data_IF_877307679152
#
_entry.id   IF_877307679152
#
_cell.length_a   1.000
_cell.length_b   1.000
_cell.length_c   1.000
_cell.angle_alpha   90.00
_cell.angle_beta   90.00
_cell.angle_gamma   90.00
#
_symmetry.space_group_name_H-M   'P 1'
#
loop_
_entity.id
_entity.type
_entity.pdbx_description
1 polymer ?
#
# COMPACT_ATOMS: atom_id res chain seq x y z
N UNK A 1 -11.58 -6.31 -0.39
CA UNK A 1 -11.46 -4.72 -0.45
C UNK A 1 -12.00 -4.42 0.85
N UNK A 2 -11.27 -3.77 1.83
CA UNK A 2 -11.39 -2.54 2.99
C UNK A 2 -12.69 -1.48 2.77
N UNK A 3 -13.26 -1.09 3.38
CA UNK A 3 -14.31 0.42 3.29
C UNK A 3 -13.54 1.51 3.66
N UNK A 4 -13.25 1.46 4.82
CA UNK A 4 -12.59 2.37 5.34
C UNK A 4 -11.14 2.58 5.80
N UNK A 5 -9.82 2.40 5.02
CA UNK A 5 -8.82 2.71 5.22
C UNK A 5 -8.11 3.72 5.37
N UNK A 6 -7.11 4.45 6.05
CA UNK A 6 -6.60 5.77 5.60
C UNK A 6 -4.91 5.89 6.04
N UNK A 7 -4.15 5.96 4.76
CA UNK A 7 -2.87 6.12 5.68
C UNK A 7 -2.82 7.62 6.90
N UNK A 8 -1.32 7.23 7.75
CA UNK A 8 -0.80 8.26 8.56
C UNK A 8 -0.73 9.77 7.86
N UNK A 9 -0.02 9.66 7.01
CA UNK A 9 0.24 10.94 6.17
C UNK A 9 0.27 11.25 4.35
N UNK A 10 0.42 12.14 3.95
CA UNK A 10 0.17 12.20 2.54
C UNK A 10 1.24 12.02 1.95
N UNK A 11 2.56 11.79 2.24
CA UNK A 11 3.94 11.84 1.39
C UNK A 11 4.25 10.43 2.21
N UNK A 12 5.27 9.86 0.55
CA UNK A 12 5.67 8.20 0.74
C UNK A 12 6.78 8.32 1.99
N UNK A 13 7.81 9.62 2.16
CA UNK A 13 8.89 9.19 2.96
C UNK A 13 8.25 8.89 4.72
N UNK A 14 7.23 9.81 5.05
CA UNK A 14 6.55 10.33 6.56
C UNK A 14 5.55 8.68 6.85
N UNK A 15 4.63 7.91 5.62
CA UNK A 15 4.11 6.94 5.31
C UNK A 15 5.07 5.93 6.26
N UNK A 16 6.58 5.94 5.31
CA UNK A 16 7.19 4.65 5.76
C UNK A 16 8.10 4.78 7.02
N UNK A 17 7.96 6.43 7.78
CA UNK A 17 8.30 5.99 9.17
C UNK A 17 7.33 5.14 9.78
N UNK A 18 6.49 4.67 9.47
CA UNK A 18 5.39 3.73 10.43
C UNK A 18 5.06 2.71 9.78
N UNK A 19 5.03 2.74 8.16
CA UNK A 19 3.91 1.73 7.16
C UNK A 19 4.44 0.58 8.32
N UNK A 20 6.16 0.26 7.84
CA UNK A 20 6.24 -1.19 8.31
C UNK A 20 7.02 -1.46 9.16
N UNK A 21 6.56 -0.72 10.69
CA UNK A 21 7.52 -0.99 11.45
C UNK A 21 6.68 -0.53 13.00
N UNK A 22 6.74 -0.51 13.96
CA UNK A 22 5.50 -0.59 15.18
C UNK A 22 5.37 0.93 15.89
N UNK A 23 5.79 1.78 15.19
CA UNK A 23 5.84 3.39 15.45
C UNK A 23 4.57 3.51 14.30
N UNK A 24 3.46 4.35 15.02
CA UNK A 24 2.36 4.93 14.95
C UNK A 24 2.09 6.28 15.38
N UNK A 25 0.68 6.74 15.61
CA UNK A 25 0.62 8.23 15.92
C UNK A 25 0.31 8.60 17.08
N UNK A 26 0.87 7.69 18.04
CA UNK A 26 1.03 7.05 19.52
C UNK A 26 2.22 7.33 19.91
N UNK A 27 3.52 6.87 18.96
CA UNK A 27 4.45 6.34 19.71
C UNK A 27 5.41 7.74 19.65
N UNK A 28 6.66 7.82 20.55
CA UNK A 28 6.97 9.19 20.61
C UNK A 28 8.53 8.90 20.84
N UNK A 29 8.77 7.73 20.40
CA UNK A 29 10.17 7.97 19.36
C UNK A 29 10.53 7.99 18.49
N UNK A 30 11.94 8.31 17.89
CA UNK A 30 12.26 8.07 16.11
C UNK A 30 11.75 6.92 15.85
N UNK A 31 11.59 6.68 14.70
CA UNK A 31 10.98 5.37 14.27
C UNK A 31 11.78 3.72 14.07
N UNK A 32 13.42 4.88 13.84
CA UNK A 32 13.83 3.72 13.76
C UNK A 32 14.63 3.00 14.37
N UNK A 33 14.37 3.23 15.90
CA UNK A 33 13.88 2.78 17.34
C UNK A 33 13.26 1.42 17.59
N UNK A 34 12.47 1.50 16.32
CA UNK A 34 11.04 0.48 16.71
C UNK A 34 11.22 -0.76 15.50
N UNK A 35 11.26 -1.95 16.23
CA UNK A 35 11.46 -2.89 15.42
C UNK A 35 10.73 -3.43 14.34
N UNK A 36 11.14 -3.61 12.97
CA UNK A 36 10.50 -3.20 11.70
C UNK A 36 9.66 -4.61 10.94
N UNK A 37 9.18 -4.87 10.32
CA UNK A 37 8.67 -6.11 9.77
C UNK A 37 9.17 -7.00 8.75
N UNK A 38 10.25 -6.61 8.35
CA UNK A 38 11.43 -7.49 7.15
C UNK A 38 12.26 -7.74 8.05
N UNK A 39 13.26 -7.42 9.51
CA UNK A 39 13.38 -7.82 10.20
C UNK A 39 13.23 -9.02 11.09
N UNK A 40 11.98 -8.63 11.36
CA UNK A 40 11.37 -9.82 12.33
C UNK A 40 10.54 -11.11 10.54
N UNK A 41 10.38 -10.62 9.63
CA UNK A 41 10.66 -12.25 8.69
C UNK A 41 11.77 -12.51 8.90
N UNK A 42 12.61 -12.03 8.28
CA UNK A 42 14.16 -12.69 8.33
C UNK A 42 14.19 -13.71 9.64
N UNK A 43 14.12 -12.71 10.98
CA UNK A 43 14.43 -13.66 12.81
C UNK A 43 13.21 -14.67 12.54
N UNK A 44 12.09 -14.97 11.61
CA UNK A 44 11.06 -15.69 11.46
C UNK A 44 11.66 -16.84 10.47
N UNK A 45 12.64 -16.93 9.71
CA UNK A 45 13.19 -17.74 8.85
C UNK A 45 12.62 -17.97 7.29
N UNK A 46 11.85 -16.53 6.95
CA UNK A 46 11.56 -15.99 6.08
C UNK A 46 12.74 -15.91 4.58
N UNK A 47 12.66 -16.24 3.81
CA UNK A 47 13.56 -15.14 2.58
C UNK A 47 12.39 -13.77 2.07
N UNK A 48 13.46 -13.14 2.47
CA UNK A 48 12.96 -11.46 2.35
C UNK A 48 13.36 -11.07 0.88
N UNK A 49 12.10 -10.42 -0.09
CA UNK A 49 12.54 -9.91 -1.20
C UNK A 49 11.87 -8.66 -1.27
N UNK A 50 12.49 -7.81 -1.91
CA UNK A 50 12.14 -6.54 -2.32
C UNK A 50 12.28 -6.16 -3.78
N UNK A 51 11.06 -5.76 -4.18
CA UNK A 51 11.26 -5.29 -6.06
C UNK A 51 11.02 -3.92 -6.03
N UNK A 52 11.95 -2.93 -6.08
CA UNK A 52 11.74 -1.94 -6.49
C UNK A 52 11.41 -1.16 -7.79
N UNK A 53 10.34 -0.58 -7.89
CA UNK A 53 10.23 0.29 -9.31
C UNK A 53 10.09 1.46 -9.23
N UNK A 54 9.84 2.18 -8.20
CA UNK A 54 10.42 3.84 -7.68
C UNK A 54 11.65 3.97 -8.00
N UNK A 55 11.86 4.94 -8.49
CA UNK A 55 13.39 6.11 -8.69
C UNK A 55 14.00 6.03 -7.26
N UNK A 56 14.93 6.20 -6.56
CA UNK A 56 15.19 6.66 -5.23
C UNK A 56 15.82 8.04 -5.74
N UNK A 57 15.77 9.15 -4.91
CA UNK A 57 15.84 10.36 -5.23
C UNK A 57 16.12 11.40 -3.55
N UNK A 58 16.22 11.95 -3.35
CA UNK A 58 16.38 12.59 -2.14
C UNK A 58 15.24 12.58 -1.17
N UNK A 59 14.29 12.21 -2.08
CA UNK A 59 12.54 12.52 -1.07
C UNK A 59 12.60 10.66 -0.77
N UNK A 60 13.21 10.16 -1.34
CA UNK A 60 13.08 8.43 -1.16
C UNK A 60 14.16 7.57 0.08
N UNK A 61 14.88 8.39 0.93
CA UNK A 61 15.33 7.65 1.51
C UNK A 61 14.68 6.50 2.81
N UNK A 62 13.95 7.13 3.24
CA UNK A 62 12.99 6.27 4.30
C UNK A 62 12.90 5.21 3.72
N UNK A 63 12.07 5.13 2.60
CA UNK A 63 11.56 3.61 1.96
C UNK A 63 13.21 3.11 1.32
N UNK A 64 14.14 3.56 1.30
CA UNK A 64 14.92 3.42 0.92
C UNK A 64 15.68 2.27 1.91
N UNK A 65 15.87 3.23 2.82
CA UNK A 65 16.46 2.39 4.31
C UNK A 65 15.69 1.32 4.74
N UNK A 66 14.57 1.32 4.69
CA UNK A 66 13.53 0.19 5.28
C UNK A 66 13.73 -1.23 3.97
N UNK A 67 13.97 -0.82 3.02
CA UNK A 67 13.97 -1.73 1.40
C UNK A 67 15.44 -2.14 1.52
N UNK A 68 16.18 -1.57 2.28
CA UNK A 68 17.35 -2.20 2.04
C UNK A 68 17.53 -2.94 3.76
N UNK A 69 16.75 -3.66 4.07
CA UNK A 69 16.72 -4.54 4.85
C UNK A 69 16.17 -5.89 4.51
N UNK A 70 16.15 -6.02 3.28
CA UNK A 70 15.69 -6.88 2.96
C UNK A 70 16.73 -7.87 2.43
N UNK A 71 16.75 -9.14 2.49
CA UNK A 71 18.09 -10.32 2.17
C UNK A 71 18.20 -10.03 -0.08
N UNK A 72 17.41 -10.20 -0.64
CA UNK A 72 17.53 -9.55 -2.04
C UNK A 72 16.75 -8.89 -2.15
N UNK A 73 17.52 -7.35 -2.75
CA UNK A 73 16.75 -6.04 -3.28
C UNK A 73 17.10 -6.32 -4.76
N UNK A 74 16.16 -5.85 -5.39
CA UNK A 74 16.34 -5.22 -6.98
C UNK A 74 15.81 -4.23 -6.90
N UNK A 75 16.32 -3.31 -7.99
CA UNK A 75 15.44 -1.87 -8.60
C UNK A 75 15.61 -2.40 -9.82
N UNK A 76 14.20 -2.39 -10.22
CA UNK A 76 13.77 -2.93 -11.89
C UNK A 76 13.53 -1.58 -12.33
N UNK A 77 14.46 -0.48 -12.46
CA UNK A 77 14.15 0.81 -13.66
C UNK A 77 13.69 1.06 -14.68
N UNK A 78 14.58 2.33 -15.01
CA UNK A 78 13.71 2.20 -16.95
C UNK A 78 14.77 1.31 -17.62
N UNK A 79 15.73 0.28 -17.76
CA UNK A 79 16.22 -0.33 -18.18
C UNK A 79 15.62 -2.17 -18.13
N UNK A 80 14.66 -1.85 -17.34
CA UNK A 80 13.40 -3.22 -17.30
C UNK A 80 12.42 -2.61 -18.37
N UNK A 81 11.76 -1.64 -18.53
CA UNK A 81 10.90 -0.97 -19.41
C UNK A 81 10.09 0.07 -18.62
N UNK A 82 9.22 0.86 -18.91
CA UNK A 82 8.94 2.13 -18.18
C UNK A 82 7.92 1.73 -16.87
N UNK A 83 7.21 0.88 -17.13
CA UNK A 83 5.77 0.29 -16.20
C UNK A 83 5.87 -0.58 -15.21
N UNK A 84 4.91 -0.79 -14.67
CA UNK A 84 4.83 -1.50 -13.49
C UNK A 84 4.76 -2.64 -13.58
N UNK A 85 4.20 -3.49 -14.74
CA UNK A 85 4.23 -4.55 -15.29
C UNK A 85 5.72 -5.39 -15.01
N UNK A 86 6.62 -4.63 -15.39
CA UNK A 86 8.21 -5.31 -15.49
C UNK A 86 8.55 -5.92 -13.83
N UNK A 87 7.73 -5.33 -13.03
CA UNK A 87 7.93 -6.28 -11.63
C UNK A 87 7.37 -7.64 -11.81
N UNK A 88 6.25 -8.24 -12.61
CA UNK A 88 5.59 -9.33 -12.57
C UNK A 88 6.47 -9.64 -13.36
N UNK A 89 7.21 -9.84 -14.51
CA UNK A 89 8.18 -9.86 -15.29
C UNK A 89 9.35 -10.44 -14.60
N UNK A 90 9.62 -9.87 -14.13
CA UNK A 90 11.09 -9.54 -13.23
C UNK A 90 10.85 -10.76 -12.22
N UNK A 91 10.09 -10.57 -11.62
CA UNK A 91 9.92 -11.83 -10.51
C UNK A 91 9.42 -12.99 -11.07
N UNK A 92 8.72 -13.46 -11.91
CA UNK A 92 8.72 -14.63 -12.64
C UNK A 92 10.28 -15.28 -13.19
N UNK A 93 10.48 -14.47 -13.63
CA UNK A 93 12.14 -14.67 -14.19
C UNK A 93 13.52 -14.72 -13.34
N UNK A 94 13.02 -14.55 -11.94
CA UNK A 94 14.26 -13.80 -10.96
C UNK A 94 13.90 -14.59 -9.84
N UNK A 95 12.95 -13.85 -9.35
CA UNK A 95 12.96 -14.22 -7.88
C UNK A 95 11.68 -15.77 -7.80
N UNK A 96 11.43 -16.42 -8.36
CA UNK A 96 10.33 -17.62 -8.84
C UNK A 96 11.75 -18.26 -8.30
N UNK A 97 12.28 -18.21 -9.22
CA UNK A 97 13.80 -19.72 -9.12
C UNK A 97 14.34 -19.48 -7.80
N UNK A 98 14.10 -18.59 -6.67
CA UNK A 98 14.99 -18.45 -5.90
C UNK A 98 14.11 -18.81 -4.65
N UNK A 99 12.55 -19.15 -4.51
CA UNK A 99 11.99 -19.12 -3.58
C UNK A 99 12.49 -20.14 -2.45
N UNK A 100 12.19 -20.14 -1.16
CA UNK A 100 12.33 -21.13 -0.46
C UNK A 100 11.18 -21.37 0.62
N UNK A 101 11.36 -22.45 1.32
CA UNK A 101 9.65 -22.77 2.05
C UNK A 101 8.97 -21.61 2.62
N UNK A 102 9.62 -20.62 2.65
CA UNK A 102 8.36 -19.00 3.22
C UNK A 102 9.34 -18.51 2.84
N UNK A 103 8.48 -17.45 2.33
CA UNK A 103 8.91 -16.31 1.69
C UNK A 103 7.93 -14.46 1.83
N UNK A 104 8.74 -13.60 2.29
CA UNK A 104 7.93 -12.29 2.43
C UNK A 104 8.55 -11.67 1.11
N UNK A 105 7.53 -11.29 0.48
CA UNK A 105 8.42 -10.13 -0.89
C UNK A 105 6.90 -8.92 -1.05
N UNK A 106 8.11 -8.38 -1.71
CA UNK A 106 7.39 -6.61 -0.81
C UNK A 106 7.48 -6.23 -2.69
N UNK A 107 6.55 -6.15 -3.97
CA UNK A 107 6.32 -5.56 -4.66
C UNK A 107 6.23 -3.96 -4.58
N UNK A 108 7.26 -2.54 -4.73
CA UNK A 108 6.82 -1.58 -4.39
C UNK A 108 6.80 -1.13 -5.99
N UNK A 109 5.83 -0.33 -6.10
CA UNK A 109 5.19 -0.02 -7.43
C UNK A 109 5.70 1.53 -7.17
N UNK A 110 5.18 2.18 -8.53
CA UNK A 110 5.07 3.92 -8.59
C UNK A 110 3.78 4.13 -8.56
N UNK A 111 2.81 2.79 -9.08
CA UNK A 111 1.32 3.10 -8.96
C UNK A 111 0.68 4.91 -9.58
N UNK A 112 -0.18 5.26 -9.06
CA UNK A 112 -0.72 6.44 -9.65
C UNK A 112 -0.02 7.16 -8.81
N UNK A 113 1.80 8.00 -9.22
CA UNK A 113 2.30 8.77 -8.85
C UNK A 113 2.10 9.83 -9.81
N UNK A 114 1.91 11.24 -9.20
CA UNK A 114 1.62 12.62 -10.35
C UNK A 114 2.67 12.35 -11.66
N UNK A 115 1.69 13.01 -12.60
CA UNK A 115 2.22 13.04 -13.70
C UNK A 115 1.91 11.43 -14.34
N UNK A 116 0.13 11.43 -14.23
CA UNK A 116 0.28 9.87 -13.76
C UNK A 116 -0.27 9.33 -15.80
N UNK A 117 0.07 10.19 -16.71
CA UNK A 117 -0.22 9.92 -17.89
C UNK A 117 1.06 8.85 -18.15
N UNK A 118 2.01 8.86 -17.49
CA UNK A 118 3.32 8.40 -18.00
C UNK A 118 3.16 7.02 -16.58
N UNK A 119 2.22 6.81 -16.06
CA UNK A 119 1.94 5.77 -15.57
C UNK A 119 1.84 4.21 -15.83
N UNK A 120 1.17 4.61 -17.61
CA UNK A 120 0.22 3.77 -18.26
C UNK A 120 0.69 3.72 -19.94
N UNK A 121 0.88 2.65 -20.32
CA UNK A 121 0.85 2.84 -21.71
C UNK A 121 -0.37 3.00 -22.85
N UNK A 122 -0.18 3.81 -23.75
CA UNK A 122 -1.02 4.32 -24.70
C UNK A 122 -2.53 2.87 -24.79
N UNK A 123 -1.86 1.75 -24.84
CA UNK A 123 -3.20 1.29 -24.56
C UNK A 123 -4.38 0.74 -23.57
N UNK A 124 -3.15 1.33 -22.44
CA UNK A 124 -4.41 2.17 -21.19
C UNK A 124 -5.16 2.92 -21.00
N UNK A 125 -4.79 4.11 -22.37
CA UNK A 125 -5.64 4.67 -22.08
C UNK A 125 -7.11 5.16 -22.54
N UNK A 126 -7.99 4.20 -21.83
CA UNK A 126 -9.40 4.06 -22.12
C UNK A 126 -10.48 5.22 -21.59
N UNK A 127 -10.20 6.20 -21.02
CA UNK A 127 -11.02 6.98 -20.39
C UNK A 127 -10.75 8.47 -20.52
N UNK A 128 -11.33 9.29 -21.45
CA UNK A 128 -11.24 10.28 -21.50
C UNK A 128 -12.32 11.36 -20.85
N UNK A 129 -11.74 12.94 -20.94
CA UNK A 129 -12.45 13.51 -20.42
C UNK A 129 -14.43 14.03 -20.07
N UNK A 130 -14.38 13.03 -21.48
CA UNK A 130 -16.06 12.91 -22.21
C UNK A 130 -16.26 11.92 -21.17
N UNK A 131 -15.77 10.79 -20.53
CA UNK A 131 -16.66 9.72 -20.03
C UNK A 131 -16.88 9.72 -18.37
N UNK A 132 -16.37 11.30 -17.97
CA UNK A 132 -16.32 11.47 -16.75
C UNK A 132 -17.18 12.43 -16.35
N UNK A 133 -17.47 12.49 -14.97
CA UNK A 133 -18.07 13.25 -14.20
C UNK A 133 -17.02 14.49 -13.36
N UNK A 134 -17.57 16.09 -13.18
CA UNK A 134 -16.66 16.32 -12.66
C UNK A 134 -17.44 17.53 -11.18
N UNK A 135 -18.65 16.94 -10.97
CA UNK A 135 -19.98 18.01 -10.56
C UNK A 135 -19.23 18.12 -9.12
N UNK A 136 -18.63 17.08 -8.70
CA UNK A 136 -17.36 16.95 -7.44
C UNK A 136 -16.25 18.06 -6.97
N UNK A 137 -15.90 18.02 -8.46
CA UNK A 137 -13.83 18.53 -8.23
C UNK A 137 -14.35 19.73 -8.77
N UNK A 138 -13.27 20.59 -8.42
CA UNK A 138 -12.59 22.01 -8.70
C UNK A 138 -12.11 22.19 -9.83
N UNK A 139 -12.26 21.30 -10.75
CA UNK A 139 -11.83 21.62 -11.96
C UNK A 139 -12.35 22.99 -12.56
N UNK A 140 -10.90 23.64 -13.46
CA UNK A 140 -11.36 25.25 -14.27
C UNK A 140 -11.36 24.61 -15.40
N UNK A 141 -10.46 24.47 -15.87
CA UNK A 141 -10.23 23.80 -17.26
C UNK A 141 -10.18 22.37 -18.07
N UNK A 142 -9.87 22.52 -19.40
CA UNK A 142 -9.63 20.96 -20.30
C UNK A 142 -8.58 20.30 -19.68
N UNK A 143 -7.24 20.92 -19.22
CA UNK A 143 -6.40 20.09 -18.74
C UNK A 143 -6.70 19.51 -17.26
N UNK A 144 -7.50 19.83 -16.37
CA UNK A 144 -7.57 19.81 -15.20
C UNK A 144 -7.96 18.59 -15.67
N UNK A 145 -9.62 18.61 -16.51
CA UNK A 145 -10.51 17.74 -16.74
C UNK A 145 -9.53 15.96 -17.61
N UNK A 146 -8.28 16.68 -18.31
CA UNK A 146 -7.41 15.42 -18.52
C UNK A 146 -6.14 14.78 -17.54
N UNK A 147 -5.88 15.63 -16.47
CA UNK A 147 -5.12 14.98 -15.41
C UNK A 147 -6.08 14.23 -14.78
N UNK A 148 -7.40 14.76 -14.35
CA UNK A 148 -8.32 13.57 -14.07
C UNK A 148 -8.45 12.39 -14.89
N UNK A 149 -8.67 12.02 -15.98
CA UNK A 149 -8.79 11.30 -16.92
C UNK A 149 -7.50 10.43 -16.80
N UNK A 150 -6.27 11.22 -16.68
CA UNK A 150 -4.84 10.34 -16.59
C UNK A 150 -4.58 10.07 -15.23
N UNK A 151 -5.53 10.42 -14.51
CA UNK A 151 -5.41 9.69 -13.22
C UNK A 151 -6.04 8.21 -13.02
N UNK A 152 -7.64 8.30 -13.32
CA UNK A 152 -8.74 6.99 -13.88
C UNK A 152 -7.66 5.91 -14.39
N UNK A 153 -7.13 6.40 -15.53
CA UNK A 153 -6.46 5.83 -16.65
C UNK A 153 -5.27 4.82 -15.51
N UNK A 154 -4.60 5.63 -14.84
CA UNK A 154 -3.43 4.64 -14.09
C UNK A 154 -3.73 3.96 -12.97
N UNK A 155 -5.34 4.06 -12.28
CA UNK A 155 -5.49 3.23 -11.72
C UNK A 155 -6.34 2.14 -12.33
N UNK A 156 -7.09 1.93 -13.48
CA UNK A 156 -7.56 1.16 -14.33
C UNK A 156 -6.08 0.43 -14.36
N UNK A 157 -5.21 1.05 -15.25
CA UNK A 157 -3.57 0.05 -15.53
C UNK A 157 -3.19 -0.68 -14.26
N UNK A 158 -2.84 0.30 -13.11
CA UNK A 158 -2.84 -0.41 -11.78
C UNK A 158 -3.61 -1.72 -11.45
N UNK A 159 -4.76 -1.57 -11.50
CA UNK A 159 -5.23 -2.90 -11.42
C UNK A 159 -5.23 -4.02 -11.93
N UNK A 160 -4.61 -3.87 -13.26
CA UNK A 160 -3.91 -4.92 -14.23
C UNK A 160 -2.53 -5.51 -13.63
N UNK A 161 -1.97 -4.48 -13.36
CA UNK A 161 -0.70 -4.73 -12.71
C UNK A 161 -1.03 -5.85 -11.04
N UNK A 162 -2.07 -5.08 -10.60
CA UNK A 162 -2.18 -5.88 -9.67
C UNK A 162 -2.73 -7.69 -9.72
N UNK A 163 -3.44 -7.56 -10.66
CA UNK A 163 -4.31 -8.99 -11.33
C UNK A 163 -2.63 -9.81 -11.50
N UNK A 164 -1.51 -9.06 -12.43
CA UNK A 164 -0.63 -10.25 -12.79
C UNK A 164 0.29 -10.40 -11.40
N UNK A 165 0.67 -9.79 -10.65
CA UNK A 165 0.95 -9.77 -9.19
C UNK A 165 -0.01 -11.24 -8.46
N UNK A 166 -1.77 -10.82 -8.24
CA UNK A 166 -1.80 -12.40 -7.85
C UNK A 166 -1.95 -13.41 -8.48
N UNK A 167 -2.38 -13.21 -9.67
CA UNK A 167 -1.87 -14.32 -10.77
C UNK A 167 -0.49 -15.65 -10.28
N UNK A 168 0.46 -14.64 -10.25
CA UNK A 168 1.62 -15.39 -9.48
C UNK A 168 1.39 -15.97 -8.47
N UNK A 169 0.96 -16.44 -7.85
CA UNK A 169 0.56 -16.49 -6.44
C UNK A 169 -0.80 -17.52 -5.91
N UNK A 170 -1.46 -17.45 -7.43
CA UNK A 170 -3.27 -18.12 -7.26
C UNK A 170 -2.91 -19.63 -7.03
N UNK A 171 -1.95 -20.45 -7.33
CA UNK A 171 -1.46 -22.09 -7.29
C UNK A 171 -0.95 -22.11 -5.80
N UNK A 172 -0.44 -21.13 -4.93
CA UNK A 172 0.18 -21.02 -3.76
C UNK A 172 -0.42 -21.07 -2.52
N UNK A 173 -0.21 -21.79 -1.61
CA UNK A 173 -0.36 -21.39 0.47
C UNK A 173 -0.47 -19.76 0.34
N UNK A 174 -1.06 -19.12 0.08
CA UNK A 174 -0.43 -17.56 -0.50
C UNK A 174 -1.90 -16.20 0.06
N UNK A 175 -1.04 -15.60 0.74
CA UNK A 175 -2.04 -14.21 1.20
C UNK A 175 -0.55 -13.29 0.69
N UNK A 176 -1.70 -12.35 -0.02
CA UNK A 176 -1.37 -11.39 -0.39
C UNK A 176 -1.93 -9.67 -0.10
N UNK A 177 -1.19 -8.78 0.35
CA UNK A 177 -1.76 -7.08 1.45
C UNK A 177 -1.66 -6.50 0.05
N UNK A 178 -2.56 -5.39 -0.33
CA UNK A 178 -2.35 -4.24 -1.28
C UNK A 178 -2.47 -2.89 -0.35
N UNK A 179 -1.81 -2.20 -0.51
CA UNK A 179 -2.27 -0.54 0.52
C UNK A 179 -1.58 0.08 -0.45
N UNK A 180 -2.25 1.09 -0.56
CA UNK A 180 -1.62 2.84 -0.85
C UNK A 180 -0.97 2.91 0.02
N UNK A 181 0.47 3.64 0.33
CA UNK A 181 1.36 4.68 0.89
C UNK A 181 0.27 5.57 1.19
N UNK A 182 -0.17 6.46 0.17
CA UNK A 182 -1.20 7.49 0.59
C UNK A 182 -1.81 7.40 -0.88
N UNK A 183 -2.99 8.82 -1.05
CA UNK A 183 -3.79 8.53 -2.04
C UNK A 183 -3.25 9.99 -2.56
N UNK A 184 -3.77 10.86 -3.76
CA UNK A 184 -3.83 12.03 -4.05
C UNK A 184 -5.15 12.88 -4.02
N UNK A 185 -5.26 14.26 -3.54
CA UNK A 185 -6.37 15.28 -3.91
C UNK A 185 -5.92 15.13 -5.40
N UNK A 186 -7.33 15.14 -6.26
CA UNK A 186 -7.67 14.87 -7.53
C UNK A 186 -8.33 16.21 -7.62
N UNK A 187 -8.31 17.60 -7.48
CA UNK A 187 -9.09 18.35 -6.88
C UNK A 187 -10.35 18.34 -6.51
N UNK A 188 -10.64 17.17 -5.06
CA UNK A 188 -11.78 17.10 -4.40
C UNK A 188 -11.99 18.04 -3.21
N UNK A 189 -10.64 18.68 -2.87
CA UNK A 189 -10.21 19.75 -1.78
C UNK A 189 -9.88 21.35 -2.29
N UNK A 190 -10.02 21.49 -3.73
CA UNK A 190 -9.89 22.58 -4.02
C UNK A 190 -9.23 22.91 -5.63
N UNK A 191 -8.92 23.90 -5.57
CA UNK A 191 -8.42 23.70 -7.83
C UNK A 191 -7.08 23.33 -7.71
N UNK A 192 -6.10 22.48 -7.17
CA UNK A 192 -5.18 22.03 -7.08
C UNK A 192 -5.30 20.64 -7.00
N UNK A 193 -4.36 19.46 -7.57
CA UNK A 193 -4.50 18.21 -7.16
C UNK A 193 -2.57 18.06 -6.58
N UNK A 194 -2.62 16.83 -6.20
CA UNK A 194 -1.53 16.24 -5.60
C UNK A 194 -1.62 15.80 -4.17
N UNK A 195 -0.08 15.45 -3.41
CA UNK A 195 -0.36 15.35 -2.10
C UNK A 195 -0.61 16.33 -1.10
N UNK A 196 -1.71 15.92 -0.62
CA UNK A 196 -2.37 16.85 0.28
C UNK A 196 -2.62 16.39 1.82
N UNK A 197 -2.59 16.79 2.73
CA UNK A 197 -3.45 16.22 4.01
C UNK A 197 -4.92 16.43 3.84
N UNK A 198 -5.75 15.95 3.25
CA UNK A 198 -7.13 16.22 3.30
C UNK A 198 -7.73 14.65 3.47
N UNK A 199 -9.03 14.73 3.66
CA UNK A 199 -9.77 13.28 3.34
C UNK A 199 -9.38 12.75 2.43
N UNK A 200 -9.54 12.70 1.08
CA UNK A 200 -9.20 12.11 -0.30
C UNK A 200 -7.84 12.02 -0.61
N UNK A 201 -6.42 12.81 0.12
CA UNK A 201 -5.21 11.97 -0.18
C UNK A 201 -4.64 11.25 1.11
N UNK A 202 -5.58 11.09 2.21
CA UNK A 202 -5.45 10.43 2.99
C UNK A 202 -5.85 8.82 2.60
N UNK A 203 -7.37 8.91 2.25
CA UNK A 203 -8.53 7.36 1.74
C UNK A 203 -7.73 6.29 0.95
N UNK A 204 -7.02 5.62 1.62
CA UNK A 204 -6.59 4.38 0.37
C UNK A 204 -6.90 3.44 0.10
N UNK A 205 -6.73 2.36 -0.99
CA UNK A 205 -7.08 1.08 -1.18
C UNK A 205 -6.40 0.24 -0.04
N UNK A 206 -7.13 -0.68 0.44
CA UNK A 206 -6.49 -1.80 1.34
C UNK A 206 -7.20 -3.13 1.00
N UNK A 207 -6.46 -3.72 0.28
CA UNK A 207 -6.99 -5.21 -0.40
C UNK A 207 -6.57 -6.83 0.38
N UNK A 208 -6.89 -7.72 -0.02
CA UNK A 208 -6.22 -8.64 0.78
C UNK A 208 -6.66 -9.95 -0.09
N UNK A 209 -5.82 -10.44 -0.81
CA UNK A 209 -6.08 -11.72 -2.01
C UNK A 209 -5.79 -12.78 -1.26
N UNK A 210 -6.33 -13.16 -1.35
CA UNK A 210 -6.23 -14.81 -0.37
C UNK A 210 -6.57 -16.34 -1.77
N UNK A 211 -5.28 -17.24 -2.09
CA UNK A 211 -5.14 -18.09 -2.82
C UNK A 211 -6.29 -19.38 -2.59
N UNK A 212 -6.60 -19.68 -3.27
CA UNK A 212 -8.12 -21.19 -3.25
C UNK A 212 -7.27 -22.15 -2.43
N UNK A 213 -6.12 -22.33 -2.53
CA UNK A 213 -5.18 -23.03 -1.57
C UNK A 213 -5.17 -22.67 0.08
N UNK A 214 -4.92 -21.44 0.49
CA UNK A 214 -4.71 -20.35 1.48
C UNK A 214 -6.46 -20.47 2.35
N UNK A 215 -7.71 -20.59 1.29
CA UNK A 215 -8.92 -20.50 1.67
C UNK A 215 -9.19 -22.05 2.31
N UNK A 216 -8.48 -22.84 1.84
CA UNK A 216 -8.93 -24.45 1.91
C UNK A 216 -7.99 -24.67 3.29
N UNK A 217 -6.59 -24.39 3.72
CA UNK A 217 -5.93 -24.42 4.87
C UNK A 217 -6.19 -23.57 5.51
N UNK A 218 -6.63 -22.65 5.78
CA UNK A 218 -6.89 -21.47 7.05
C UNK A 218 -8.12 -20.77 6.94
N UNK A 219 -9.22 -21.40 6.98
CA UNK A 219 -10.55 -20.96 6.96
C UNK A 219 -10.95 -20.29 7.99
N UNK A 220 -10.37 -20.17 9.44
CA UNK A 220 -10.19 -19.56 10.60
C UNK A 220 -9.43 -18.04 9.79
N UNK A 221 -8.42 -18.28 9.51
CA UNK A 221 -8.13 -16.61 9.05
C UNK A 221 -8.57 -15.81 7.66
N UNK A 222 -9.45 -16.68 7.00
CA UNK A 222 -10.72 -16.22 5.95
C UNK A 222 -11.95 -15.22 6.64
N UNK A 223 -12.64 -16.31 7.66
CA UNK A 223 -13.23 -15.48 9.10
C UNK A 223 -13.12 -13.98 8.98
N UNK A 224 -12.01 -14.44 9.88
CA UNK A 224 -11.15 -13.05 10.74
C UNK A 224 -11.34 -11.75 9.72
N UNK A 225 -10.63 -12.17 8.50
CA UNK A 225 -10.97 -11.29 6.99
C UNK A 225 -12.27 -10.86 6.58
N UNK A 226 -13.09 -11.49 6.43
CA UNK A 226 -14.24 -11.15 6.40
C UNK A 226 -15.12 -10.38 7.60
N UNK A 227 -14.77 -10.58 8.56
CA UNK A 227 -15.23 -9.58 9.87
C UNK A 227 -14.27 -8.56 10.01
N UNK A 228 -13.51 -8.43 9.89
CA UNK A 228 -12.71 -6.90 9.58
C UNK A 228 -13.12 -5.92 8.39
N UNK A 229 -14.02 -6.05 6.84
CA UNK A 229 -13.85 -5.30 6.15
C UNK A 229 -14.46 -3.93 6.07
N UNK A 230 -15.05 -4.12 7.01
CA UNK A 230 -15.91 -2.41 7.14
C UNK A 230 -15.24 -1.82 8.16
N UNK A 231 -13.96 -2.18 9.42
CA UNK A 231 -13.27 -1.79 10.26
C UNK A 231 -12.90 -0.52 9.82
N UNK A 232 -12.91 0.70 9.96
CA UNK A 232 -12.08 1.84 10.24
C UNK A 232 -10.84 1.35 10.66
N UNK A 233 -9.76 1.41 9.67
CA UNK A 233 -8.04 0.98 9.86
C UNK A 233 -7.34 2.06 9.34
N UNK A 234 -6.12 2.71 9.95
CA UNK A 234 -5.17 3.26 9.54
C UNK A 234 -3.67 2.71 9.79
N UNK A 235 -3.01 3.04 8.08
CA UNK A 235 -2.32 2.18 7.74
C UNK A 235 -0.52 2.03 8.79
N UNK A 236 -0.63 2.92 9.82
CA UNK A 236 0.41 3.00 10.68
C UNK A 236 0.12 1.47 11.41
N UNK A 237 -0.93 1.01 11.65
CA UNK A 237 -0.87 -0.54 12.65
C UNK A 237 -0.78 -2.04 11.59
N UNK A 238 -0.59 -1.50 10.50
CA UNK A 238 -0.70 -2.57 9.76
C UNK A 238 0.35 -3.70 10.36
N UNK A 239 1.50 -3.71 10.74
CA UNK A 239 2.62 -4.62 11.27
C UNK A 239 1.67 -5.50 12.12
N UNK A 240 1.08 -4.70 13.27
CA UNK A 240 0.07 -5.43 14.68
C UNK A 240 -0.78 -6.03 13.66
N UNK A 241 -1.22 -6.19 12.93
CA UNK A 241 -2.59 -6.96 11.56
C UNK A 241 -1.68 -8.16 10.95
N UNK A 242 -0.95 -7.51 9.98
CA UNK A 242 -0.27 -8.69 9.32
C UNK A 242 0.64 -10.09 9.87
N UNK A 243 1.24 -9.48 10.83
CA UNK A 243 2.53 -10.14 11.61
C UNK A 243 1.44 -11.47 12.21
N UNK A 244 0.14 -11.24 13.15
CA UNK A 244 -0.42 -12.58 13.48
C UNK A 244 -1.01 -13.11 12.75
N UNK A 245 -1.81 -12.58 11.83
CA UNK A 245 -2.22 -13.29 10.96
C UNK A 245 -1.49 -14.08 9.97
N UNK A 246 0.06 -13.96 9.87
CA UNK A 246 0.81 -14.60 9.37
C UNK A 246 1.60 -15.91 10.55
N UNK A 247 0.91 -15.72 11.53
CA UNK A 247 1.55 -16.76 12.67
C UNK A 247 2.85 -16.01 13.33
N UNK A 248 2.84 -14.88 13.02
CA UNK A 248 4.32 -14.32 13.50
C UNK A 248 3.91 -13.50 15.02
N UNK A 249 4.20 -13.71 16.03
CA UNK A 249 3.67 -12.92 16.95
C UNK A 249 5.47 -12.56 17.56
N UNK A 250 5.10 -11.23 18.40
CA UNK A 250 5.96 -10.77 18.90
C UNK A 250 5.91 -9.52 20.71
N UNK A 251 6.89 -9.30 21.32
CA UNK A 251 6.49 -8.73 22.51
C UNK A 251 5.86 -7.16 21.92
N UNK A 252 5.79 -6.64 21.42
CA UNK A 252 5.87 -5.49 20.35
C UNK A 252 3.97 -5.28 20.17
N UNK A 253 3.70 -6.29 19.90
CA UNK A 253 2.49 -6.35 19.66
C UNK A 253 1.28 -6.10 20.61
N UNK A 254 0.41 -4.97 19.92
CA UNK A 254 -0.66 -4.33 20.28
C UNK A 254 -2.12 -5.06 20.16
N UNK A 255 -2.77 -5.78 20.99
CA UNK A 255 -3.68 -6.37 20.25
C UNK A 255 -4.82 -5.57 20.06
N UNK A 256 -5.19 -4.40 20.44
CA UNK A 256 -6.22 -3.22 20.17
C UNK A 256 -5.81 -2.76 18.95
N UNK A 257 -4.63 -2.92 18.48
CA UNK A 257 -4.35 -1.97 16.65
C UNK A 257 -4.12 -3.60 16.33
N UNK A 258 -4.64 -4.93 16.12
CA UNK A 258 -4.73 -5.82 15.27
C UNK A 258 -6.26 -5.57 14.41
N UNK A 259 -6.53 -5.35 13.30
CA UNK A 259 -8.00 -5.16 12.46
C UNK A 259 -8.24 -6.46 12.72
N UNK A 260 -7.68 -7.96 12.65
CA UNK A 260 -8.17 -9.15 12.89
C UNK A 260 -8.57 -9.52 14.62
N UNK A 261 -7.67 -9.03 15.44
CA UNK A 261 -7.97 -9.17 16.76
C UNK A 261 -9.94 -8.86 17.57
N UNK A 262 -10.29 -9.62 18.06
CA UNK A 262 -11.16 -9.83 18.51
C UNK A 262 -11.57 -8.10 19.43
N UNK A 263 -10.24 -7.74 20.09
CA UNK A 263 -9.87 -6.75 20.97
C UNK A 263 -9.45 -5.60 20.12
N UNK A 264 -9.92 -5.60 18.78
CA UNK A 264 -9.58 -4.35 17.95
C UNK A 264 -10.33 -3.09 18.48
N UNK A 265 -9.35 -1.88 18.30
CA UNK A 265 -10.36 -0.86 18.91
C UNK A 265 -10.76 0.21 18.06
N UNK A 266 -12.02 -0.33 17.54
CA UNK A 266 -12.40 0.24 16.23
C UNK A 266 -12.62 2.17 16.40
N UNK A 267 -12.42 2.33 18.00
CA UNK A 267 -12.69 4.02 17.82
C UNK A 267 -11.67 4.75 18.21
N UNK A 268 -10.57 4.41 18.25
CA UNK A 268 -9.29 4.40 18.18
C UNK A 268 -9.19 6.18 16.88
N UNK A 269 -8.50 6.56 18.03
CA UNK A 269 -8.83 8.44 17.35
C UNK A 269 -7.76 8.21 16.45
N UNK A 270 -8.08 8.57 14.80
CA UNK A 270 -7.46 8.59 14.00
C UNK A 270 -6.31 10.05 13.40
N UNK A 271 -5.66 10.22 14.34
CA UNK A 271 -4.70 11.23 14.29
C UNK A 271 -3.79 11.17 12.90
N UNK A 272 -3.85 12.05 12.18
CA UNK A 272 -2.96 11.83 10.89
C UNK A 272 -1.89 13.17 10.81
N UNK A 273 -1.65 13.47 9.35
CA UNK A 273 -0.78 15.10 9.10
C UNK A 273 0.21 15.44 10.58
N UNK A 274 1.11 14.23 11.00
CA UNK A 274 1.93 14.86 12.17
C UNK A 274 0.93 15.06 13.59
N UNK A 275 -0.46 14.30 13.22
CA UNK A 275 -1.14 14.96 14.61
C UNK A 275 -1.79 16.30 14.72
N UNK A 276 -1.43 17.01 13.34
CA UNK A 276 -2.33 17.71 13.19
C UNK A 276 -4.00 18.10 13.16
N UNK A 277 -4.24 17.00 12.50
CA UNK A 277 -5.97 16.56 12.22
C UNK A 277 -6.40 15.06 12.57
N UNK A 278 -7.22 15.10 13.22
CA UNK A 278 -8.09 13.77 13.93
C UNK A 278 -8.84 13.52 12.48
N UNK A 279 -8.98 12.94 11.76
CA UNK A 279 -9.15 12.45 10.18
C UNK A 279 -10.85 11.92 10.34
N UNK A 280 -11.36 11.79 11.60
CA UNK A 280 -13.08 11.34 11.64
C UNK A 280 -13.93 12.55 11.92
N UNK A 281 -12.86 13.60 12.49
CA UNK A 281 -13.31 14.86 12.67
C UNK A 281 -13.02 16.05 11.55
N UNK A 282 -12.69 15.55 10.57
CA UNK A 282 -12.23 16.59 9.74
C UNK A 282 -13.02 17.01 8.71
N UNK A 283 -13.44 18.07 8.45
CA UNK A 283 -14.71 18.50 7.14
C UNK A 283 -14.19 17.69 6.14
N UNK A 284 -15.57 17.37 5.00
CA UNK A 284 -15.18 16.81 3.70
C UNK A 284 -14.46 17.32 2.76
#
# INVERSE_FOLDING_TARGET
MFSDTISKEAHTSDVFESLLNYSNAETNKPWYHYHNMIDIFKRSHYETFWLEKQIVDEWGITQNLVSNRSKNRYYILGNYGAYDEELVKFYSKNVQPQLKSKNFIVFHLIGSHSWYADRFPKSFAKFKPSDLSFSNLHVSNDRDKQIVADYVNSLYYNDAVLNGIFNLFKDKDAIVFYLSDHAQDIFESGPTYGHRCSKAGLEIPFMIYISDIFKEKHPEKVKLIKNALNKPFMSDDLIHSLLPLVGIHTKDEIESKNLFSPQFDAQRKRAVCYGNMDYDRAEK
#
